data_IF_113541278354
#
_entry.id   IF_113541278354
#
_cell.length_a   1.000
_cell.length_b   1.000
_cell.length_c   1.000
_cell.angle_alpha   90.00
_cell.angle_beta   90.00
_cell.angle_gamma   90.00
#
_symmetry.space_group_name_H-M   'P 1'
#
loop_
_entity.id
_entity.type
_entity.pdbx_description
1 polymer ?
#
# COMPACT_ATOMS: atom_id res chain seq x y z
N UNK A 1 -35.20 71.19 -22.09
CA UNK A 1 -35.30 70.10 -22.20
C UNK A 1 -34.30 69.20 -20.95
N UNK A 2 -34.42 68.29 -19.86
CA UNK A 2 -33.34 68.17 -18.82
C UNK A 2 -32.88 67.00 -19.11
N UNK A 3 -31.64 66.30 -19.53
CA UNK A 3 -31.00 65.17 -19.60
C UNK A 3 -30.53 64.31 -18.33
N UNK A 4 -31.16 63.51 -18.16
CA UNK A 4 -30.92 62.99 -16.96
C UNK A 4 -29.32 61.89 -16.72
N UNK A 5 -28.35 61.63 -15.64
CA UNK A 5 -27.57 60.43 -16.13
C UNK A 5 -28.42 59.26 -15.69
N UNK A 6 -27.98 58.06 -16.12
CA UNK A 6 -28.26 56.68 -15.93
C UNK A 6 -27.11 56.39 -15.26
N UNK A 7 -27.11 56.28 -13.67
CA UNK A 7 -25.51 56.09 -13.65
C UNK A 7 -25.77 53.85 -13.56
N UNK A 8 -24.41 53.46 -14.15
CA UNK A 8 -24.27 52.22 -14.26
C UNK A 8 -23.56 51.67 -12.85
N UNK A 9 -24.39 50.90 -11.96
CA UNK A 9 -23.15 49.91 -11.01
C UNK A 9 -22.79 48.64 -11.52
N UNK A 10 -21.31 48.94 -11.18
CA UNK A 10 -20.56 47.73 -11.87
C UNK A 10 -20.71 46.28 -10.49
N UNK A 11 -21.25 45.51 -10.43
CA UNK A 11 -20.99 44.30 -9.77
C UNK A 11 -19.60 43.70 -9.89
N UNK A 12 -19.16 43.93 -9.14
CA UNK A 12 -17.61 43.25 -8.99
C UNK A 12 -17.63 41.50 -8.36
N UNK A 13 -17.51 40.84 -9.35
CA UNK A 13 -17.20 39.29 -8.79
C UNK A 13 -16.23 38.90 -7.99
N UNK A 14 -16.26 38.52 -6.42
CA UNK A 14 -15.45 38.27 -5.87
C UNK A 14 -15.21 36.54 -6.31
N UNK A 15 -14.03 36.44 -7.01
CA UNK A 15 -13.51 34.95 -7.50
C UNK A 15 -13.12 34.21 -6.14
N UNK A 16 -13.36 33.35 -5.73
CA UNK A 16 -13.58 32.13 -4.28
C UNK A 16 -12.06 31.09 -5.09
N UNK A 17 -11.13 31.34 -4.57
CA UNK A 17 -9.91 30.59 -4.72
C UNK A 17 -9.75 29.23 -4.00
N UNK A 18 -10.80 28.22 -4.11
CA UNK A 18 -10.83 26.96 -3.47
C UNK A 18 -9.04 26.08 -3.44
N UNK A 19 -8.72 26.25 -2.21
CA UNK A 19 -7.28 25.65 -2.35
C UNK A 19 -7.60 24.23 -1.69
N UNK A 20 -7.80 23.35 -3.10
CA UNK A 20 -8.21 21.95 -3.07
C UNK A 20 -6.88 21.52 -2.77
N UNK A 21 -6.54 20.71 -1.50
CA UNK A 21 -5.51 20.43 -1.45
C UNK A 21 -5.62 18.76 -2.41
N UNK A 22 -4.19 18.56 -2.92
CA UNK A 22 -3.70 17.38 -3.90
C UNK A 22 -3.98 16.11 -2.87
N UNK A 23 -5.17 15.82 -3.70
CA UNK A 23 -5.68 14.41 -3.32
C UNK A 23 -3.86 13.47 -3.41
N UNK A 24 -3.48 12.79 -2.19
CA UNK A 24 -2.67 11.76 -2.12
C UNK A 24 -2.96 10.38 -2.62
N UNK A 25 -2.39 10.24 -3.87
CA UNK A 25 -2.47 9.22 -4.85
C UNK A 25 -2.72 8.15 -4.03
N UNK A 26 -3.51 7.48 -3.80
CA UNK A 26 -3.14 5.77 -3.13
C UNK A 26 -2.42 4.96 -3.67
N UNK A 27 -0.99 4.99 -3.13
CA UNK A 27 -0.04 4.33 -3.70
C UNK A 27 -0.46 2.55 -3.41
N UNK A 28 -0.92 2.41 -4.43
CA UNK A 28 -0.98 0.64 -4.62
C UNK A 28 -0.10 -0.33 -5.17
N UNK A 29 0.72 -1.05 -4.16
CA UNK A 29 1.90 -1.60 -5.04
C UNK A 29 1.62 -3.11 -4.36
N UNK A 30 1.96 -4.19 -4.99
CA UNK A 30 2.34 -6.01 -4.74
C UNK A 30 3.79 -6.15 -5.07
N UNK A 31 3.78 -6.60 -3.46
CA UNK A 31 5.69 -7.38 -3.93
C UNK A 31 5.64 -8.44 -3.71
N UNK A 32 6.00 -8.99 -4.79
CA UNK A 32 6.15 -10.82 -5.19
C UNK A 32 6.90 -11.50 -5.20
N UNK A 33 7.17 -12.93 -4.39
CA UNK A 33 8.33 -13.72 -4.55
C UNK A 33 7.50 -15.52 -4.73
N UNK A 34 8.38 -16.10 -4.19
CA UNK A 34 8.09 -17.45 -3.44
C UNK A 34 9.12 -18.42 -3.22
N UNK A 35 8.21 -19.31 -2.26
CA UNK A 35 8.54 -19.64 -0.92
C UNK A 35 9.22 -20.99 -1.78
N UNK A 36 10.32 -21.63 -1.02
CA UNK A 36 10.77 -22.97 -1.11
C UNK A 36 10.20 -24.39 -1.80
N UNK A 37 8.68 -24.55 -0.41
CA UNK A 37 8.01 -25.17 -1.10
C UNK A 37 6.74 -25.01 -1.94
N UNK A 38 7.23 -23.98 -2.93
CA UNK A 38 6.27 -23.93 -4.39
C UNK A 38 4.75 -23.17 -4.25
N UNK A 39 4.61 -22.26 -2.92
CA UNK A 39 3.45 -21.19 -2.76
C UNK A 39 4.52 -20.01 -3.27
N UNK A 40 3.16 -19.37 -4.46
CA UNK A 40 3.81 -18.21 -4.91
C UNK A 40 3.13 -17.11 -3.89
N UNK A 41 3.42 -16.10 -3.50
CA UNK A 41 2.73 -15.07 -2.90
C UNK A 41 3.01 -13.54 -3.73
N UNK A 42 2.18 -12.63 -2.70
CA UNK A 42 1.89 -11.00 -3.37
C UNK A 42 0.95 -10.80 -2.22
N UNK A 43 2.00 -10.08 -1.63
CA UNK A 43 2.00 -8.92 -0.64
C UNK A 43 1.11 -7.15 -1.09
N UNK A 44 0.24 -6.99 -0.43
CA UNK A 44 -0.28 -6.19 -1.32
C UNK A 44 0.18 -4.79 -0.06
N UNK A 45 0.71 -3.93 -0.79
CA UNK A 45 0.52 -2.59 -0.23
C UNK A 45 -0.17 -1.49 -0.14
N UNK A 46 -1.07 -1.09 0.72
CA UNK A 46 -2.00 -0.21 0.33
C UNK A 46 -1.85 0.85 1.46
N UNK A 47 -1.85 2.56 1.02
CA UNK A 47 -2.02 3.49 1.84
C UNK A 47 -0.97 3.61 2.56
N UNK A 48 0.24 3.20 2.88
CA UNK A 48 1.58 3.13 3.49
C UNK A 48 1.61 1.65 4.40
N UNK A 49 0.77 1.06 4.15
CA UNK A 49 1.04 -0.08 4.55
C UNK A 49 0.68 -1.67 4.23
N UNK A 50 1.02 -2.86 4.82
CA UNK A 50 0.91 -4.13 4.03
C UNK A 50 -0.11 -4.86 4.87
N UNK A 51 -1.36 -4.97 4.36
CA UNK A 51 -2.55 -5.33 4.97
C UNK A 51 -2.96 -6.93 4.54
N UNK A 52 -2.30 -7.53 3.59
CA UNK A 52 -2.50 -8.97 3.55
C UNK A 52 -1.36 -9.53 2.15
N UNK A 53 -1.36 -10.82 2.57
CA UNK A 53 -0.43 -11.26 1.13
C UNK A 53 -1.62 -12.41 0.72
N UNK A 54 -1.62 -12.77 -0.51
CA UNK A 54 -2.17 -14.08 -1.12
C UNK A 54 -1.32 -14.64 -1.66
N UNK A 55 -1.73 -16.17 -1.26
CA UNK A 55 -0.95 -17.33 -1.43
C UNK A 55 -1.58 -18.28 -2.82
N UNK A 56 -0.51 -18.99 -3.84
CA UNK A 56 -1.04 -19.56 -4.89
C UNK A 56 -0.02 -20.76 -4.86
N UNK A 57 -0.83 -21.72 -4.98
CA UNK A 57 0.14 -22.65 -5.95
C UNK A 57 -1.06 -23.76 -6.67
N UNK A 58 -0.15 -24.56 -7.51
CA UNK A 58 -1.31 -25.26 -8.20
C UNK A 58 -1.74 -26.91 -7.71
N UNK A 59 -2.72 -26.83 -8.12
CA UNK A 59 -3.72 -27.34 -7.93
C UNK A 59 -4.44 -27.41 -5.94
N UNK A 60 -3.84 -26.59 -5.91
CA UNK A 60 -4.40 -25.74 -4.64
C UNK A 60 -5.36 -24.35 -4.34
N UNK A 61 -6.13 -24.52 -3.65
CA UNK A 61 -6.63 -23.03 -3.52
C UNK A 61 -6.36 -22.04 -3.03
N UNK A 62 -6.52 -20.95 -3.68
CA UNK A 62 -5.71 -19.71 -3.19
C UNK A 62 -6.05 -19.61 -1.50
N UNK A 63 -4.68 -19.08 -1.16
CA UNK A 63 -4.96 -18.59 0.58
C UNK A 63 -4.57 -17.12 0.92
N UNK A 64 -5.14 -16.59 2.06
CA UNK A 64 -5.11 -14.94 2.33
C UNK A 64 -4.24 -15.18 3.57
N UNK A 65 -3.55 -14.51 3.84
CA UNK A 65 -3.10 -13.59 5.23
C UNK A 65 -3.57 -12.41 5.80
N UNK A 66 -4.49 -12.47 6.61
CA UNK A 66 -4.52 -10.39 6.54
C UNK A 66 -2.89 -10.34 7.88
N UNK A 67 -3.05 -9.08 7.17
CA UNK A 67 -1.59 -8.77 8.50
C UNK A 67 -1.73 -7.72 9.11
N UNK A 68 -0.97 -7.70 9.90
CA UNK A 68 -0.70 -6.50 10.93
C UNK A 68 0.38 -5.91 11.73
N UNK A 69 0.56 -4.45 11.44
CA UNK A 69 1.78 -4.03 11.99
C UNK A 69 1.91 -4.51 13.67
N UNK A 70 3.39 -5.21 13.62
CA UNK A 70 3.31 -5.23 15.38
C UNK A 70 4.51 -3.97 15.22
N UNK A 71 5.61 -4.03 15.20
CA UNK A 71 6.44 -3.16 15.53
C UNK A 71 7.56 -2.46 14.38
N UNK A 72 8.58 -2.01 14.37
CA UNK A 72 9.72 -1.63 13.99
C UNK A 72 11.23 -2.02 14.30
N UNK A 73 11.86 -3.02 13.34
CA UNK A 73 12.79 -3.47 14.27
C UNK A 73 14.37 -2.06 14.67
N UNK A 74 15.22 -2.97 15.20
CA UNK A 74 16.62 -1.75 14.94
C UNK A 74 17.03 -1.63 13.79
N UNK A 75 17.00 -2.07 12.59
CA UNK A 75 17.20 -1.63 11.70
C UNK A 75 16.54 -0.56 11.01
N UNK A 76 15.47 0.12 10.99
CA UNK A 76 14.39 0.70 10.92
C UNK A 76 13.02 0.22 10.10
N UNK A 77 13.36 -0.89 10.02
CA UNK A 77 12.46 -2.28 9.26
C UNK A 77 11.08 -2.46 9.84
N UNK A 78 10.08 -2.30 9.39
CA UNK A 78 8.68 -2.22 9.90
C UNK A 78 8.41 -3.98 9.73
N UNK A 79 7.89 -4.50 10.87
CA UNK A 79 7.61 -6.17 10.78
C UNK A 79 5.97 -5.60 10.71
N UNK A 80 5.31 -6.52 10.15
CA UNK A 80 4.39 -6.98 10.16
C UNK A 80 4.24 -8.75 10.15
N UNK A 81 2.73 -9.10 10.68
CA UNK A 81 2.28 -10.60 11.59
C UNK A 81 0.87 -10.49 11.10
N UNK A 82 0.72 -11.99 10.44
CA UNK A 82 -0.44 -12.69 10.22
C UNK A 82 -0.58 -13.90 10.59
N UNK A 83 -1.56 -14.72 9.98
CA UNK A 83 -1.53 -16.32 9.69
C UNK A 83 -1.39 -16.74 9.11
N UNK A 84 -1.52 -17.73 8.47
CA UNK A 84 -1.80 -18.71 7.13
C UNK A 84 -2.84 -19.74 7.76
N UNK A 85 -3.89 -20.21 7.18
CA UNK A 85 -4.70 -21.59 7.76
C UNK A 85 -5.19 -21.16 9.06
N UNK A 86 -5.03 -20.16 9.13
CA UNK A 86 -5.52 -19.75 10.72
C UNK A 86 -4.53 -20.28 12.17
N UNK A 87 -3.44 -20.66 11.30
CA UNK A 87 -2.17 -21.34 12.85
C UNK A 87 -1.59 -21.28 12.48
N UNK A 88 -0.65 -20.97 11.24
CA UNK A 88 0.66 -20.89 10.53
C UNK A 88 1.28 -19.33 11.01
N UNK A 89 2.02 -19.24 11.41
CA UNK A 89 3.02 -17.77 11.65
C UNK A 89 3.36 -16.98 10.57
N UNK A 90 3.02 -15.96 10.13
CA UNK A 90 3.07 -15.01 8.70
C UNK A 90 4.12 -13.92 9.49
N UNK A 91 5.31 -13.61 9.17
CA UNK A 91 6.40 -12.26 9.09
C UNK A 91 6.58 -11.74 7.81
N UNK A 92 6.25 -10.03 7.93
CA UNK A 92 6.51 -9.36 6.46
C UNK A 92 7.67 -8.63 7.43
N UNK A 93 8.89 -8.52 6.58
CA UNK A 93 9.89 -7.29 7.13
C UNK A 93 9.93 -6.24 5.66
N UNK A 94 9.44 -5.36 5.89
CA UNK A 94 9.81 -4.11 5.03
C UNK A 94 11.05 -3.89 4.97
N UNK A 95 11.82 -4.09 3.58
CA UNK A 95 13.19 -3.94 3.81
C UNK A 95 13.94 -2.22 3.08
N UNK A 96 12.77 -1.69 2.87
CA UNK A 96 12.72 -0.43 2.72
C UNK A 96 12.71 0.55 3.42
N UNK A 97 12.34 -0.05 4.92
CA UNK A 97 12.07 1.10 6.57
C UNK A 97 11.19 2.11 6.11
N UNK A 98 9.38 1.40 5.67
CA UNK A 98 8.71 2.21 5.13
C UNK A 98 8.53 3.19 4.35
N UNK A 99 9.66 3.30 3.12
CA UNK A 99 9.71 4.37 1.90
C UNK A 99 9.24 2.82 0.78
N UNK A 100 8.22 2.27 0.78
CA UNK A 100 8.07 1.34 -0.49
C UNK A 100 7.55 1.95 -1.49
N UNK A 101 8.41 1.76 -2.41
CA UNK A 101 8.60 1.91 -3.75
C UNK A 101 8.92 0.77 -4.86
N UNK A 102 8.26 1.08 -6.28
CA UNK A 102 8.58 0.07 -7.44
C UNK A 102 10.23 -0.52 -7.15
N UNK A 103 10.47 -1.53 -7.21
CA UNK A 103 11.86 -2.25 -6.69
C UNK A 103 12.42 -2.43 -5.41
N UNK A 104 11.45 -1.81 -3.94
CA UNK A 104 11.99 -2.24 -2.84
C UNK A 104 11.81 -3.40 -2.94
N UNK A 105 12.37 -3.73 -1.66
CA UNK A 105 12.03 -6.03 -1.14
C UNK A 105 11.52 -6.01 0.37
N UNK A 106 10.93 -6.98 0.17
CA UNK A 106 10.60 -7.68 1.03
C UNK A 106 10.62 -8.64 1.70
N UNK A 107 10.73 -9.30 2.62
CA UNK A 107 11.13 -10.42 3.62
C UNK A 107 10.10 -10.89 4.02
N UNK A 108 9.30 -12.48 3.67
CA UNK A 108 9.03 -13.04 4.28
C UNK A 108 8.76 -14.52 4.85
N UNK A 109 8.33 -14.11 6.09
CA UNK A 109 9.09 -15.66 6.75
C UNK A 109 7.54 -16.26 7.03
N UNK A 110 7.67 -17.44 6.92
CA UNK A 110 6.21 -18.49 7.18
C UNK A 110 6.63 -19.59 8.21
N UNK A 111 6.34 -19.83 9.43
CA UNK A 111 6.89 -20.92 10.28
C UNK A 111 6.52 -22.23 9.32
N UNK A 112 7.72 -23.08 9.46
CA UNK A 112 7.75 -24.37 8.78
C UNK A 112 8.68 -24.07 7.51
N UNK A 113 8.16 -23.11 6.97
CA UNK A 113 8.23 -23.03 5.62
C UNK A 113 9.58 -22.05 5.04
N UNK A 114 10.25 -21.74 6.07
CA UNK A 114 11.45 -20.70 5.71
C UNK A 114 11.20 -18.79 5.44
N UNK A 115 12.16 -18.30 4.65
CA UNK A 115 12.43 -17.40 4.43
C UNK A 115 12.44 -17.17 2.86
N UNK A 116 11.67 -15.96 2.52
CA UNK A 116 11.77 -15.62 0.87
C UNK A 116 11.81 -14.31 0.86
N UNK A 117 12.45 -13.72 -0.44
CA UNK A 117 12.51 -12.59 -0.95
C UNK A 117 11.03 -12.19 -1.50
N UNK A 118 10.88 -10.99 -1.78
CA UNK A 118 9.63 -10.42 -2.70
C UNK A 118 10.38 -9.19 -3.20
N UNK A 119 9.70 -9.11 -4.85
CA UNK A 119 10.21 -7.56 -5.24
C UNK A 119 8.61 -6.93 -5.08
N UNK A 120 8.82 -5.12 -4.92
CA UNK A 120 7.43 -4.53 -5.22
C UNK A 120 7.37 -3.65 -6.33
N UNK A 121 6.49 -3.54 -6.70
CA UNK A 121 5.69 -3.33 -8.06
C UNK A 121 4.59 -2.90 -8.61
N UNK A 122 3.93 -2.32 -9.25
CA UNK A 122 2.98 -1.84 -9.56
C UNK A 122 2.14 -3.23 -10.49
N UNK A 123 1.05 -3.13 -10.00
CA UNK A 123 0.31 -4.06 -10.77
C UNK A 123 0.31 -3.63 -12.40
N UNK A 124 1.07 -4.30 -12.83
CA UNK A 124 1.43 -4.02 -14.50
C UNK A 124 0.83 -5.74 -15.35
#
# INVERSE_FOLDING_TARGET
MKFLPIALATFSLLSLSVNIPPTVATQQLFCRGRMNNGWSYSAEFLNGRFERIRWTRSGQPPQVSSLSFKNTNNKGQPIYRGSLFAAVSVTLIDLSKGDVRPGSQISVGVEEWGWSRGNCGRNS
#
